data_IF_854052926670
#
_entry.id   IF_854052926670
#
_cell.length_a   1.000
_cell.length_b   1.000
_cell.length_c   1.000
_cell.angle_alpha   90.00
_cell.angle_beta   90.00
_cell.angle_gamma   90.00
#
_symmetry.space_group_name_H-M   'P 1'
#
loop_
_entity.id
_entity.type
_entity.pdbx_description
1 polymer ?
#
# COMPACT_ATOMS: atom_id res chain seq x y z
N UNK A 1 -16.17 10.23 -2.50
CA UNK A 1 -14.90 10.07 -2.66
C UNK A 1 -14.45 8.54 -3.17
N UNK A 2 -13.72 8.49 -4.32
CA UNK A 2 -13.08 7.68 -5.12
C UNK A 2 -12.17 7.23 -4.10
N UNK A 3 -12.48 5.25 -3.24
CA UNK A 3 -11.73 4.94 -2.35
C UNK A 3 -10.34 4.55 -3.14
N UNK A 4 -8.93 5.34 -2.54
CA UNK A 4 -7.81 5.10 -3.75
C UNK A 4 -7.07 3.48 -3.17
N UNK A 5 -6.83 3.61 -4.64
CA UNK A 5 -6.64 1.69 -4.33
C UNK A 5 -5.13 1.66 -5.37
N UNK A 6 -4.48 0.60 -4.84
CA UNK A 6 -2.90 0.14 -5.54
C UNK A 6 -3.64 -0.98 -6.11
N UNK A 7 -3.55 -1.33 -7.54
CA UNK A 7 -3.99 -2.88 -8.33
C UNK A 7 -2.17 -3.00 -8.15
N UNK A 8 -1.68 -4.31 -7.94
CA UNK A 8 -0.52 -4.69 -8.16
C UNK A 8 -0.76 -6.15 -8.88
N UNK A 9 -0.46 -5.41 -10.41
CA UNK A 9 -0.80 -6.38 -11.45
C UNK A 9 0.28 -7.55 -11.59
N UNK A 10 0.32 -8.68 -12.03
CA UNK A 10 1.47 -9.44 -12.37
C UNK A 10 0.71 -10.48 -13.37
N UNK A 11 1.20 -10.82 -14.89
CA UNK A 11 0.98 -11.19 -15.61
C UNK A 11 -1.13 -11.20 -15.96
N UNK A 12 -1.71 -12.65 -15.48
CA UNK A 12 -3.22 -12.87 -15.55
C UNK A 12 -3.58 -12.15 -14.23
N UNK A 13 -3.15 -11.95 -12.80
CA UNK A 13 -3.82 -11.55 -11.54
C UNK A 13 -3.53 -10.50 -11.18
N UNK A 14 -4.32 -9.61 -10.82
CA UNK A 14 -4.58 -8.38 -10.01
C UNK A 14 -5.26 -8.88 -8.58
N UNK A 15 -4.13 -7.82 -7.94
CA UNK A 15 -4.66 -7.43 -6.63
C UNK A 15 -4.84 -6.35 -6.45
N UNK A 16 -6.04 -5.72 -5.60
CA UNK A 16 -6.42 -4.85 -5.08
C UNK A 16 -5.96 -4.46 -3.43
N UNK A 17 -4.84 -3.30 -3.30
CA UNK A 17 -4.91 -3.01 -1.84
C UNK A 17 -5.99 -1.62 -1.76
N UNK A 18 -6.50 -1.63 -0.69
CA UNK A 18 -7.19 -0.28 -0.49
C UNK A 18 -6.57 0.68 0.33
N UNK A 19 -6.32 1.68 0.38
CA UNK A 19 -5.31 2.61 1.02
C UNK A 19 -5.97 3.01 2.07
N UNK A 20 -7.08 2.93 2.25
CA UNK A 20 -7.84 3.65 3.75
C UNK A 20 -7.96 2.55 4.72
N UNK A 21 -7.65 1.22 4.46
CA UNK A 21 -8.04 0.07 5.25
C UNK A 21 -6.88 -0.44 5.17
N UNK A 22 -6.05 -0.98 4.30
CA UNK A 22 -5.18 -1.86 3.92
C UNK A 22 -5.42 -3.39 3.72
N UNK A 23 -7.23 -3.27 2.95
CA UNK A 23 -7.91 -4.66 2.69
C UNK A 23 -7.47 -4.77 1.54
N UNK A 24 -7.31 -6.35 1.65
CA UNK A 24 -6.98 -6.86 -0.11
C UNK A 24 -7.99 -7.45 -0.49
N UNK A 25 -8.05 -7.80 -1.86
CA UNK A 25 -8.92 -8.15 -2.99
C UNK A 25 -8.28 -8.44 -3.86
N UNK A 26 -8.55 -9.46 -4.15
CA UNK A 26 -7.86 -10.22 -5.91
C UNK A 26 -9.19 -10.73 -6.71
N UNK A 27 -8.63 -10.68 -8.22
CA UNK A 27 -9.16 -11.23 -8.78
C UNK A 27 -8.33 -11.75 -10.44
N UNK A 28 -8.62 -12.91 -11.02
CA UNK A 28 -7.93 -13.94 -12.02
C UNK A 28 -8.31 -13.09 -13.08
N UNK A 29 -8.08 -12.38 -13.99
CA UNK A 29 -7.87 -11.87 -15.44
C UNK A 29 -9.22 -13.36 -15.93
N UNK A 30 -10.21 -13.08 -15.91
CA UNK A 30 -11.27 -13.64 -16.97
C UNK A 30 -11.96 -12.34 -17.66
N UNK A 31 -11.64 -10.93 -17.35
CA UNK A 31 -11.38 -9.76 -17.74
C UNK A 31 -9.90 -9.09 -18.32
N UNK A 32 -10.57 -8.30 -19.18
CA UNK A 32 -9.63 -6.86 -19.67
C UNK A 32 -8.75 -6.28 -18.41
N UNK A 33 -7.47 -6.43 -17.85
CA UNK A 33 -6.82 -5.70 -16.90
C UNK A 33 -7.23 -4.02 -16.45
N UNK A 34 -7.57 -3.76 -17.86
CA UNK A 34 -7.62 -1.83 -18.05
C UNK A 34 -9.03 -1.83 -17.28
N UNK A 35 -9.87 -2.91 -17.58
CA UNK A 35 -11.42 -2.27 -16.73
C UNK A 35 -10.76 -2.77 -14.86
N UNK A 36 -9.92 -3.43 -14.68
CA UNK A 36 -9.78 -3.89 -12.89
C UNK A 36 -9.19 -2.93 -12.54
N UNK A 37 -8.18 -2.30 -13.29
CA UNK A 37 -7.86 -1.59 -12.96
C UNK A 37 -7.83 0.51 -12.80
N UNK A 38 -9.04 0.77 -13.45
CA UNK A 38 -9.56 1.70 -14.01
C UNK A 38 -9.63 2.26 -12.36
N UNK A 39 -9.36 3.69 -12.26
CA UNK A 39 -9.09 4.35 -11.16
C UNK A 39 -8.15 3.76 -9.73
N UNK A 40 -7.82 3.61 -9.95
CA UNK A 40 -6.24 2.91 -9.26
C UNK A 40 -4.69 2.80 -9.65
N UNK A 41 -4.21 3.12 -8.85
CA UNK A 41 -2.62 3.46 -8.97
C UNK A 41 -2.16 1.87 -9.04
N UNK A 42 -1.54 1.32 -10.33
CA UNK A 42 -1.28 0.17 -11.04
C UNK A 42 -0.02 -0.08 -10.86
N UNK A 43 1.23 -0.71 -10.18
CA UNK A 43 2.07 -1.21 -9.82
C UNK A 43 2.32 -2.63 -10.11
N UNK A 44 3.55 -2.60 -10.70
CA UNK A 44 4.39 -3.85 -10.73
C UNK A 44 5.02 -4.71 -10.11
N UNK A 45 5.21 -6.20 -9.64
CA UNK A 45 6.35 -6.32 -8.66
C UNK A 45 7.42 -6.70 -9.35
N UNK A 46 8.45 -5.74 -8.48
CA UNK A 46 9.74 -5.88 -8.93
C UNK A 46 10.29 -3.75 -9.13
N UNK A 47 9.14 -3.65 -9.79
CA UNK A 47 9.13 -2.50 -10.50
C UNK A 47 9.40 -1.06 -9.05
N UNK A 48 10.14 -1.12 -7.92
CA UNK A 48 10.66 -0.55 -7.04
C UNK A 48 9.71 0.51 -6.31
N UNK A 49 7.96 0.14 -6.65
CA UNK A 49 7.18 1.28 -5.79
C UNK A 49 6.67 0.74 -4.58
N UNK A 50 7.16 -0.52 -4.12
CA UNK A 50 7.27 -1.19 -2.45
C UNK A 50 7.85 -0.27 -2.00
N UNK A 51 9.78 -0.45 -2.01
CA UNK A 51 10.75 -0.27 -1.69
C UNK A 51 10.26 2.07 -1.44
N UNK A 52 10.25 2.56 -2.94
CA UNK A 52 9.68 3.86 -2.67
C UNK A 52 8.68 4.16 -1.50
N UNK A 53 7.76 3.52 -1.12
CA UNK A 53 6.22 4.10 -0.22
C UNK A 53 7.35 3.35 1.32
N UNK A 54 7.59 2.45 1.43
CA UNK A 54 8.35 2.27 2.91
C UNK A 54 9.30 2.85 3.21
N UNK A 55 9.82 3.60 2.10
CA UNK A 55 11.25 5.01 2.19
C UNK A 55 10.48 5.82 2.93
N UNK A 56 9.31 6.34 1.77
CA UNK A 56 8.80 7.99 2.28
C UNK A 56 8.21 7.64 3.53
N UNK A 57 7.64 6.58 3.70
CA UNK A 57 6.64 6.56 4.94
C UNK A 57 7.98 6.82 6.19
N UNK A 58 9.14 5.85 6.23
CA UNK A 58 10.18 5.47 7.29
C UNK A 58 10.49 7.41 7.21
N UNK A 59 10.67 8.37 6.13
CA UNK A 59 11.01 9.32 5.90
C UNK A 59 10.20 10.39 6.52
N UNK A 60 9.06 10.19 6.51
CA UNK A 60 7.60 10.98 7.61
C UNK A 60 7.89 10.50 8.79
N UNK A 61 7.84 9.08 9.02
CA UNK A 61 8.21 9.19 10.47
C UNK A 61 9.00 9.36 11.29
N UNK A 62 10.39 9.75 10.51
CA UNK A 62 11.41 10.49 11.16
C UNK A 62 11.54 11.66 11.02
N UNK A 63 10.47 12.05 10.29
CA UNK A 63 10.70 13.71 10.51
C UNK A 63 9.82 14.55 11.43
N UNK A 64 8.87 13.73 11.84
CA UNK A 64 7.63 13.70 12.41
C UNK A 64 8.71 13.63 14.49
N UNK A 65 9.37 12.78 14.16
CA UNK A 65 9.99 12.33 16.11
C UNK A 65 9.20 10.90 16.22
N UNK A 66 8.89 10.28 15.39
CA UNK A 66 8.13 8.69 15.58
C UNK A 66 9.16 7.51 15.28
N UNK A 67 8.92 6.49 16.06
CA UNK A 67 9.69 5.09 15.99
C UNK A 67 9.72 5.16 14.11
N UNK A 68 11.18 4.16 13.88
CA UNK A 68 11.15 3.72 12.50
C UNK A 68 9.66 2.43 12.71
N UNK A 69 9.12 2.46 11.52
CA UNK A 69 7.71 1.83 10.87
C UNK A 69 8.89 0.25 10.39
N UNK A 70 8.03 -0.77 10.59
CA UNK A 70 8.27 -1.97 10.12
C UNK A 70 8.47 -2.22 8.68
N UNK A 71 9.04 -3.18 7.82
CA UNK A 71 9.78 -3.14 6.57
C UNK A 71 9.40 -4.44 6.08
N UNK A 72 8.00 -4.53 5.11
CA UNK A 72 7.73 -5.87 4.96
C UNK A 72 8.40 -6.37 3.64
N UNK A 73 8.64 -7.23 2.89
CA UNK A 73 8.71 -7.71 2.02
C UNK A 73 8.29 -8.76 1.23
N UNK A 74 8.18 -8.69 -0.14
CA UNK A 74 6.91 -9.89 -0.83
C UNK A 74 7.72 -11.65 0.05
N UNK A 75 8.77 -11.61 0.17
CA UNK A 75 9.30 -12.70 0.71
C UNK A 75 9.31 -13.03 2.16
N UNK A 76 8.51 -12.25 2.97
CA UNK A 76 7.93 -12.64 4.26
C UNK A 76 6.67 -13.45 4.40
N UNK A 77 5.76 -13.81 3.36
CA UNK A 77 4.79 -14.39 3.00
C UNK A 77 5.01 -15.69 2.46
N UNK A 78 4.19 -16.57 2.52
CA UNK A 78 4.35 -17.75 1.85
C UNK A 78 2.87 -17.80 0.85
N UNK A 79 3.00 -18.97 -0.33
CA UNK A 79 2.03 -18.46 -1.08
C UNK A 79 1.36 -19.67 -1.47
N UNK A 80 0.06 -20.07 -1.46
CA UNK A 80 -0.61 -21.30 -1.42
C UNK A 80 -1.45 -21.20 -2.98
N UNK A 81 -0.87 -20.83 -3.96
CA UNK A 81 -2.31 -21.19 -4.96
C UNK A 81 -1.47 -21.39 -6.03
N UNK A 82 -2.32 -21.01 -7.28
CA UNK A 82 -2.30 -20.69 -8.88
C UNK A 82 -0.36 -19.97 -9.05
N UNK A 83 1.04 -20.69 -9.55
CA UNK A 83 1.90 -20.07 -8.83
C UNK A 83 2.15 -18.44 -10.28
N UNK A 84 0.88 -18.51 -11.15
CA UNK A 84 1.10 -17.26 -12.11
C UNK A 84 0.57 -16.00 -11.40
N UNK A 85 0.15 -16.21 -10.03
CA UNK A 85 -0.18 -15.37 -9.25
C UNK A 85 0.09 -14.98 -7.90
N UNK A 86 1.53 -15.31 -7.74
CA UNK A 86 2.66 -15.82 -6.95
C UNK A 86 2.96 -14.53 -6.34
N UNK A 87 3.93 -13.83 -7.41
CA UNK A 87 4.27 -12.32 -7.38
C UNK A 87 3.24 -11.33 -6.68
N UNK A 88 2.33 -11.40 -7.78
CA UNK A 88 1.30 -10.01 -7.48
C UNK A 88 0.61 -10.35 -6.43
N UNK A 89 0.17 -11.82 -5.87
CA UNK A 89 -0.47 -11.80 -4.35
C UNK A 89 1.03 -11.55 -3.51
N UNK A 90 2.25 -11.89 -3.45
CA UNK A 90 3.28 -11.18 -2.59
C UNK A 90 3.60 -10.00 -2.29
N UNK A 91 3.58 -9.34 -3.43
CA UNK A 91 3.67 -7.76 -3.51
C UNK A 91 2.57 -7.23 -2.60
N UNK A 92 1.34 -7.69 -3.11
CA UNK A 92 0.21 -6.98 -2.42
C UNK A 92 0.36 -6.87 -1.11
N UNK A 93 0.02 -8.45 -0.72
CA UNK A 93 0.82 -8.37 0.93
C UNK A 93 1.71 -7.72 1.48
N UNK A 94 2.70 -7.16 0.65
CA UNK A 94 4.06 -6.41 1.80
C UNK A 94 3.26 -4.84 1.36
N UNK A 95 2.50 -4.61 0.33
CA UNK A 95 1.83 -3.39 0.63
C UNK A 95 0.54 -3.17 1.06
N UNK A 96 -0.33 -4.40 1.32
CA UNK A 96 -1.05 -3.86 2.70
C UNK A 96 -0.43 -4.06 4.23
N UNK A 97 0.31 -4.35 4.43
CA UNK A 97 1.09 -4.26 5.68
C UNK A 97 1.66 -3.03 5.84
N UNK A 98 2.39 -2.63 4.65
CA UNK A 98 2.96 -1.04 4.39
C UNK A 98 1.99 0.07 4.79
N UNK A 99 0.97 0.04 4.04
CA UNK A 99 -0.84 0.83 4.05
C UNK A 99 -0.48 0.81 5.93
N UNK A 100 -0.79 -0.59 6.46
CA UNK A 100 -1.07 -0.77 8.17
C UNK A 100 -0.30 0.11 8.36
N UNK A 101 0.81 0.18 8.29
CA UNK A 101 2.03 0.81 9.04
C UNK A 101 1.54 2.73 8.52
N UNK A 102 1.40 2.91 7.98
CA UNK A 102 1.07 4.36 7.61
C UNK A 102 -0.18 4.78 8.40
N UNK A 103 -1.44 3.83 8.19
CA UNK A 103 -2.24 3.80 8.74
C UNK A 103 -2.39 4.29 10.49
N UNK A 104 -1.19 3.39 10.78
CA UNK A 104 -1.03 3.32 12.49
C UNK A 104 -0.42 4.55 12.87
N UNK A 105 0.56 4.87 11.89
CA UNK A 105 1.24 6.71 11.61
C UNK A 105 0.59 7.24 11.87
N UNK A 106 -0.53 7.36 11.15
CA UNK A 106 -1.33 8.50 11.13
C UNK A 106 -2.34 8.78 12.19
N UNK A 107 -2.77 7.80 12.88
CA UNK A 107 -3.50 7.48 13.71
C UNK A 107 -2.89 8.00 14.85
N UNK A 108 -1.64 7.98 15.13
CA UNK A 108 -0.36 8.46 16.25
C UNK A 108 -0.25 9.89 15.81
N UNK A 109 -0.14 10.29 14.88
CA UNK A 109 -0.02 11.58 14.29
C UNK A 109 -1.13 12.59 14.67
N UNK A 110 -1.84 12.17 14.33
CA UNK A 110 -3.82 12.54 14.76
C UNK A 110 -4.11 12.76 16.22
N UNK A 111 -3.73 11.50 17.07
CA UNK A 111 -3.64 11.68 18.58
C UNK A 111 -3.00 12.83 19.14
N UNK A 112 -1.74 13.07 18.51
CA UNK A 112 -0.67 14.02 19.78
C UNK A 112 -1.13 15.86 18.79
N UNK A 113 -1.81 16.23 19.89
CA UNK A 113 -2.50 17.43 20.09
C UNK A 113 -1.57 18.47 19.14
N UNK A 114 -0.13 18.67 19.47
CA UNK A 114 0.77 19.33 18.69
C UNK A 114 0.92 19.40 17.13
N UNK A 115 0.53 18.18 16.50
CA UNK A 115 0.75 17.58 15.58
C UNK A 115 -0.29 17.65 15.23
N UNK A 116 -1.88 17.56 15.28
CA UNK A 116 -3.02 17.67 14.70
C UNK A 116 -3.02 19.25 14.55
N UNK A 117 -3.21 20.39 15.76
CA UNK A 117 -2.95 21.40 14.92
C UNK A 117 -1.92 22.12 13.87
N UNK A 118 -0.93 21.33 13.76
CA UNK A 118 -0.28 21.79 12.27
C UNK A 118 -0.82 20.61 11.33
N UNK A 119 -1.32 19.77 10.69
CA UNK A 119 -1.62 19.32 10.15
C UNK A 119 -3.05 18.40 9.63
N UNK A 120 -3.47 18.96 10.50
CA UNK A 120 -5.42 18.60 10.77
C UNK A 120 -6.10 17.06 11.57
N UNK A 121 -6.73 16.84 11.32
CA UNK A 121 -7.29 15.38 11.58
C UNK A 121 -7.85 14.26 10.83
N UNK A 122 -7.57 14.85 9.71
CA UNK A 122 -7.90 13.89 8.46
C UNK A 122 -6.38 12.95 8.21
N UNK A 123 -6.83 11.43 7.36
CA UNK A 123 -5.77 10.73 6.97
C UNK A 123 -4.93 11.38 5.94
N UNK A 124 -3.63 11.51 5.89
CA UNK A 124 -3.09 11.84 4.46
C UNK A 124 -3.27 10.80 3.49
N UNK A 125 -2.92 10.82 2.27
CA UNK A 125 -2.10 10.03 1.09
C UNK A 125 -1.34 9.42 1.41
N UNK A 126 -1.29 8.03 0.93
CA UNK A 126 -0.48 7.23 0.99
C UNK A 126 1.32 8.12 0.46
N UNK A 127 2.53 7.97 0.76
CA UNK A 127 3.43 8.87 0.29
C UNK A 127 3.95 7.88 -1.17
N UNK A 128 4.89 8.27 -1.98
CA UNK A 128 5.73 7.43 -2.69
C UNK A 128 4.75 6.89 -4.13
N UNK A 129 3.58 7.18 -3.70
CA UNK A 129 2.68 6.86 -5.03
C UNK A 129 2.07 8.03 -5.94
N UNK A 130 2.82 8.16 -7.24
CA UNK A 130 1.97 9.56 -7.71
C UNK A 130 0.49 9.36 -7.98
N UNK A 131 -0.04 10.49 -7.39
CA UNK A 131 -1.70 10.99 -7.55
C UNK A 131 -1.80 11.53 -9.45
#
# INVERSE_FOLDING_TARGET
>A
MTRSKISVVDKQAVWHVETDTGALSGAWLGEPVDTLVAGSVVVHPGDGSLTRVADAIAAEAKRLGFPKPDTYTPNDYTYHGEPAAEDAWRYARAFSDTVQEWLALEAKRRGRKALAEEYGSETRALPGLDS
#
